data_IF_290387842831
#
_entry.id   IF_290387842831
#
_cell.length_a   1.000
_cell.length_b   1.000
_cell.length_c   1.000
_cell.angle_alpha   90.00
_cell.angle_beta   90.00
_cell.angle_gamma   90.00
#
_symmetry.space_group_name_H-M   'P 1'
#
loop_
_entity.id
_entity.type
_entity.pdbx_description
1 polymer ?
#
# COMPACT_ATOMS: atom_id res chain seq x y z
N UNK A 1 -5.90 -20.53 -10.84
CA UNK A 1 -6.84 -20.69 -11.68
C UNK A 1 -7.22 -19.96 -12.68
N UNK A 2 -7.29 -19.74 -14.01
CA UNK A 2 -7.18 -18.96 -15.16
C UNK A 2 -9.04 -19.03 -15.27
N UNK A 3 -9.05 -17.78 -15.78
CA UNK A 3 -10.34 -17.53 -16.13
C UNK A 3 -11.26 -18.61 -17.09
N UNK A 4 -10.37 -19.29 -18.46
CA UNK A 4 -11.31 -20.30 -18.63
C UNK A 4 -11.28 -21.76 -17.64
N UNK A 5 -10.90 -21.82 -16.53
CA UNK A 5 -10.81 -23.23 -15.96
C UNK A 5 -12.21 -22.62 -14.88
N UNK A 6 -12.00 -21.29 -14.57
CA UNK A 6 -13.60 -21.22 -13.98
C UNK A 6 -14.87 -21.04 -14.64
N UNK A 7 -14.83 -20.76 -15.65
CA UNK A 7 -15.73 -21.16 -16.94
C UNK A 7 -16.22 -22.45 -17.22
N UNK A 8 -15.00 -23.20 -17.03
CA UNK A 8 -15.66 -24.60 -17.23
C UNK A 8 -16.25 -24.79 -16.13
N UNK A 9 -16.13 -24.71 -14.99
CA UNK A 9 -16.47 -25.00 -14.03
C UNK A 9 -18.14 -24.67 -13.17
N UNK A 10 -17.92 -23.51 -13.42
CA UNK A 10 -19.25 -22.48 -13.61
C UNK A 10 -20.66 -23.44 -13.94
N UNK A 11 -21.78 -22.83 -13.59
CA UNK A 11 -23.09 -23.61 -13.44
C UNK A 11 -23.91 -22.56 -14.98
N UNK A 12 -24.25 -23.23 -15.78
CA UNK A 12 -25.04 -22.61 -16.83
C UNK A 12 -25.89 -21.09 -16.40
N UNK A 13 -26.16 -21.13 -15.59
CA UNK A 13 -27.34 -19.88 -14.88
C UNK A 13 -26.34 -19.02 -14.96
N UNK A 14 -25.33 -19.20 -13.90
CA UNK A 14 -24.07 -17.89 -14.08
C UNK A 14 -23.15 -17.66 -15.26
N UNK A 15 -23.13 -18.71 -16.23
CA UNK A 15 -22.60 -18.32 -17.60
C UNK A 15 -23.32 -17.39 -17.97
N UNK A 16 -24.77 -17.63 -17.82
CA UNK A 16 -26.08 -16.89 -18.85
C UNK A 16 -26.11 -15.73 -18.55
N UNK A 17 -25.94 -15.62 -16.94
CA UNK A 17 -25.40 -14.04 -16.24
C UNK A 17 -24.70 -13.08 -16.99
N UNK A 18 -23.44 -13.96 -17.31
CA UNK A 18 -22.26 -13.17 -17.64
C UNK A 18 -22.01 -13.11 -18.94
N UNK A 19 -22.66 -13.62 -19.77
CA UNK A 19 -23.30 -13.63 -21.19
C UNK A 19 -24.33 -12.35 -21.30
N UNK A 20 -25.30 -12.44 -20.29
CA UNK A 20 -25.83 -11.01 -21.02
C UNK A 20 -25.71 -9.87 -19.94
N UNK A 21 -24.57 -9.79 -18.80
CA UNK A 21 -24.37 -9.15 -18.58
C UNK A 21 -23.31 -8.02 -20.03
N UNK A 22 -23.09 -8.75 -20.78
CA UNK A 22 -21.98 -8.45 -21.96
C UNK A 22 -22.81 -8.47 -22.96
N UNK A 23 -23.61 -9.15 -23.20
CA UNK A 23 -24.66 -8.50 -24.49
C UNK A 23 -24.50 -9.85 -25.96
N UNK A 24 -23.42 -10.41 -24.86
CA UNK A 24 -23.04 -11.86 -25.66
C UNK A 24 -23.84 -12.64 -26.52
N UNK A 25 -23.76 -12.26 -28.23
CA UNK A 25 -24.25 -13.30 -29.09
C UNK A 25 -24.04 -14.94 -28.92
N UNK A 26 -24.89 -15.26 -28.79
CA UNK A 26 -24.77 -16.76 -28.58
C UNK A 26 -26.05 -17.61 -27.99
N UNK A 27 -25.68 -19.01 -28.05
CA UNK A 27 -26.89 -20.01 -27.78
C UNK A 27 -26.96 -20.46 -26.02
N UNK A 28 -27.65 -19.36 -25.62
CA UNK A 28 -27.93 -19.59 -24.14
C UNK A 28 -28.08 -20.99 -23.42
N UNK A 29 -28.52 -21.91 -24.18
CA UNK A 29 -28.39 -23.89 -23.78
C UNK A 29 -27.32 -24.54 -24.21
N UNK A 30 -26.14 -23.87 -24.56
CA UNK A 30 -25.24 -24.57 -24.82
C UNK A 30 -24.20 -24.07 -23.88
N UNK A 31 -23.66 -24.77 -23.07
CA UNK A 31 -22.39 -23.97 -22.23
C UNK A 31 -21.11 -23.93 -22.93
N UNK A 32 -20.96 -24.33 -23.60
CA UNK A 32 -19.64 -24.47 -24.76
C UNK A 32 -19.87 -22.93 -26.04
N UNK A 33 -20.83 -23.12 -25.92
CA UNK A 33 -21.19 -21.67 -27.10
C UNK A 33 -20.99 -20.08 -25.81
N UNK A 34 -22.02 -20.01 -24.89
CA UNK A 34 -21.27 -19.66 -23.46
C UNK A 34 -19.84 -19.33 -23.42
N UNK A 35 -19.63 -20.21 -23.30
CA UNK A 35 -18.16 -20.21 -22.46
C UNK A 35 -17.26 -19.82 -23.72
N UNK A 36 -17.13 -19.80 -24.71
CA UNK A 36 -16.03 -19.37 -25.97
C UNK A 36 -16.75 -18.01 -25.97
N UNK A 37 -18.23 -17.46 -26.21
CA UNK A 37 -18.55 -16.09 -26.27
C UNK A 37 -18.05 -15.10 -24.98
N UNK A 38 -18.12 -15.78 -23.74
CA UNK A 38 -17.52 -14.84 -22.22
C UNK A 38 -15.95 -15.09 -22.87
N UNK A 39 -15.34 -15.90 -23.27
CA UNK A 39 -13.87 -15.67 -23.58
C UNK A 39 -13.71 -15.11 -24.59
N UNK A 40 -14.45 -14.76 -25.35
CA UNK A 40 -14.14 -13.48 -26.88
C UNK A 40 -14.02 -12.59 -26.16
N UNK A 41 -15.08 -12.12 -25.60
CA UNK A 41 -15.41 -10.99 -25.24
C UNK A 41 -14.80 -9.96 -24.29
N UNK A 42 -14.23 -11.34 -23.19
CA UNK A 42 -13.66 -10.81 -22.15
C UNK A 42 -12.00 -10.84 -22.50
N UNK A 43 -11.41 -11.42 -23.73
CA UNK A 43 -10.20 -11.24 -24.24
C UNK A 43 -9.64 -9.92 -24.77
N UNK A 44 -10.89 -9.25 -25.75
CA UNK A 44 -10.72 -8.60 -26.66
C UNK A 44 -9.62 -7.25 -25.04
N UNK A 45 -8.42 -6.69 -26.53
CA UNK A 45 -7.40 -6.17 -25.42
C UNK A 45 -8.21 -5.01 -24.95
N UNK A 46 -9.46 -4.26 -25.57
CA UNK A 46 -9.11 -2.90 -24.64
C UNK A 46 -10.45 -3.18 -23.77
N UNK A 47 -11.35 -4.24 -23.86
CA UNK A 47 -12.70 -4.62 -23.63
C UNK A 47 -12.14 -3.94 -21.23
N UNK A 48 -11.45 -4.75 -20.44
CA UNK A 48 -10.87 -4.53 -19.80
C UNK A 48 -10.43 -3.13 -19.44
N UNK A 49 -9.96 -2.41 -19.89
CA UNK A 49 -9.56 -0.88 -20.19
C UNK A 49 -11.15 0.16 -19.99
N UNK A 50 -11.71 -0.75 -20.76
CA UNK A 50 -13.40 0.74 -21.19
C UNK A 50 -13.79 0.01 -19.58
N UNK A 51 -14.22 -0.73 -19.46
CA UNK A 51 -14.88 -1.82 -18.08
C UNK A 51 -14.24 -0.68 -16.96
N UNK A 52 -12.55 -0.44 -16.79
CA UNK A 52 -12.39 0.25 -15.72
C UNK A 52 -12.54 2.23 -15.74
N UNK A 53 -12.89 1.94 -17.15
CA UNK A 53 -13.13 3.62 -16.90
C UNK A 53 -14.47 4.05 -16.48
N UNK A 54 -15.49 2.89 -16.72
CA UNK A 54 -16.85 2.92 -16.18
C UNK A 54 -16.55 2.60 -15.08
N UNK A 55 -16.32 2.08 -13.99
CA UNK A 55 -16.81 1.73 -12.94
C UNK A 55 -16.25 2.66 -12.30
N UNK A 56 -17.44 2.73 -11.00
CA UNK A 56 -17.16 3.84 -9.96
C UNK A 56 -16.20 4.36 -8.87
N UNK A 57 -15.63 5.40 -8.05
CA UNK A 57 -14.65 5.37 -7.34
C UNK A 57 -14.46 4.06 -6.72
N UNK A 58 -15.30 3.67 -6.18
CA UNK A 58 -15.84 2.91 -4.90
C UNK A 58 -15.48 1.90 -5.80
N UNK A 59 -15.68 1.06 -7.05
CA UNK A 59 -15.92 -0.06 -7.31
C UNK A 59 -14.27 -0.33 -7.48
N UNK A 60 -13.15 0.74 -7.99
CA UNK A 60 -11.73 0.90 -8.75
C UNK A 60 -11.35 0.69 -7.23
N UNK A 61 -11.74 1.35 -5.88
CA UNK A 61 -10.78 1.06 -4.43
C UNK A 61 -11.16 -0.76 -4.40
N UNK A 62 -12.38 -1.18 -4.41
CA UNK A 62 -12.97 -2.74 -3.75
C UNK A 62 -11.92 -2.97 -5.62
N UNK A 63 -11.48 -3.01 -6.48
CA UNK A 63 -11.11 -3.72 -6.97
C UNK A 63 -9.77 -3.94 -7.11
N UNK A 64 -9.35 -2.55 -6.23
CA UNK A 64 -7.33 -2.53 -6.02
C UNK A 64 -7.57 -3.41 -4.64
N UNK A 65 -8.12 -2.88 -3.84
CA UNK A 65 -7.96 -4.37 -2.90
C UNK A 65 -7.60 -5.57 -3.01
N UNK A 66 -8.62 -5.86 -3.84
CA UNK A 66 -8.91 -8.02 -4.19
C UNK A 66 -7.57 -8.19 -5.24
N UNK A 67 -7.34 -6.86 -5.93
CA UNK A 67 -5.70 -7.01 -6.75
C UNK A 67 -4.92 -7.43 -6.15
N UNK A 68 -4.56 -6.82 -4.80
CA UNK A 68 -3.45 -6.68 -4.05
C UNK A 68 -3.67 -7.61 -2.56
N UNK A 69 -4.48 -8.31 -2.77
CA UNK A 69 -4.79 -9.08 -1.76
C UNK A 69 -4.09 -10.23 -1.98
N UNK A 70 -3.36 -11.24 -0.88
CA UNK A 70 -2.30 -12.35 -0.85
C UNK A 70 -2.97 -13.49 -1.08
N UNK A 71 -4.86 -13.54 -0.57
CA UNK A 71 -5.33 -14.56 -0.38
C UNK A 71 -6.04 -14.75 -1.59
N UNK A 72 -6.05 -15.93 -1.96
CA UNK A 72 -7.11 -16.28 -2.89
C UNK A 72 -8.28 -16.90 -3.15
N UNK A 73 -8.87 -17.08 -1.59
CA UNK A 73 -10.43 -17.36 -1.35
C UNK A 73 -10.73 -16.07 -0.50
N UNK A 74 -11.89 -15.87 -0.42
CA UNK A 74 -12.59 -14.70 -0.09
C UNK A 74 -14.15 -15.17 0.69
N UNK A 75 -14.33 -14.97 1.91
CA UNK A 75 -15.59 -15.53 2.32
C UNK A 75 -16.55 -14.37 1.94
N UNK A 76 -17.96 -14.61 1.92
CA UNK A 76 -19.02 -13.21 2.22
C UNK A 76 -18.54 -12.04 3.11
N UNK A 77 -18.21 -12.73 4.13
CA UNK A 77 -18.24 -11.61 5.31
C UNK A 77 -16.60 -10.70 5.20
N UNK A 78 -15.92 -11.34 4.59
CA UNK A 78 -14.77 -10.77 3.75
C UNK A 78 -14.76 -9.73 2.92
N UNK A 79 -15.33 -10.08 2.02
CA UNK A 79 -15.67 -9.39 0.86
C UNK A 79 -16.52 -7.79 1.41
N UNK A 80 -17.36 -8.57 2.22
CA UNK A 80 -18.31 -7.28 2.71
C UNK A 80 -16.97 -6.53 3.30
N UNK A 81 -16.73 -6.22 4.23
CA UNK A 81 -15.43 -6.39 5.50
C UNK A 81 -14.76 -5.67 4.16
N UNK A 82 -14.04 -5.85 3.23
CA UNK A 82 -13.06 -5.11 2.12
C UNK A 82 -14.23 -3.77 1.51
N UNK A 83 -15.08 -4.23 0.69
CA UNK A 83 -15.88 -3.36 0.18
C UNK A 83 -16.83 -1.76 1.50
N UNK A 84 -17.03 -2.46 2.72
CA UNK A 84 -17.21 -1.51 4.41
C UNK A 84 -15.85 -0.29 3.60
N UNK A 85 -14.78 -1.04 3.94
CA UNK A 85 -13.22 -0.75 4.37
C UNK A 85 -12.72 0.45 2.95
N UNK A 86 -12.91 -0.21 1.82
CA UNK A 86 -12.87 0.98 0.72
C UNK A 86 -14.02 1.96 0.11
N UNK A 87 -14.91 1.97 0.61
CA UNK A 87 -16.29 2.88 -0.11
C UNK A 87 -16.31 4.42 1.03
N UNK A 88 -14.51 4.72 1.63
CA UNK A 88 -14.40 5.91 2.77
C UNK A 88 -16.11 6.52 2.65
N UNK A 89 -16.86 5.92 3.38
CA UNK A 89 -18.01 5.93 3.68
C UNK A 89 -17.88 7.29 4.88
N UNK A 90 -18.22 8.58 4.77
CA UNK A 90 -18.24 9.75 5.44
C UNK A 90 -19.28 9.12 6.27
N UNK A 91 -18.79 9.38 7.92
CA UNK A 91 -19.65 9.03 8.89
C UNK A 91 -21.15 9.90 9.16
N UNK A 92 -22.26 8.93 9.60
CA UNK A 92 -23.27 9.28 8.61
C UNK A 92 -24.09 10.58 9.22
N UNK A 93 -23.16 10.96 10.50
CA UNK A 93 -23.63 12.68 10.51
C UNK A 93 -23.91 13.77 9.68
N UNK A 94 -23.20 13.19 8.38
CA UNK A 94 -23.15 14.26 7.06
C UNK A 94 -23.92 14.27 6.03
N UNK A 95 -24.92 13.14 6.06
CA UNK A 95 -26.08 13.06 4.76
C UNK A 95 -27.00 13.70 4.65
N UNK A 96 -26.97 15.10 3.71
CA UNK A 96 -28.13 15.33 3.42
C UNK A 96 -28.98 14.92 2.38
N UNK A 97 -30.26 14.72 2.25
CA UNK A 97 -31.31 13.81 1.97
C UNK A 97 -31.39 13.25 0.50
N UNK A 98 -30.71 14.02 -0.13
CA UNK A 98 -30.68 14.01 -1.80
C UNK A 98 -29.24 13.32 -2.56
N UNK A 99 -28.18 12.47 -1.15
CA UNK A 99 -27.57 11.95 -2.29
C UNK A 99 -27.89 10.06 -2.50
N UNK A 100 -27.12 10.07 -3.38
CA UNK A 100 -27.81 8.81 -4.53
C UNK A 100 -27.37 7.27 -3.51
N UNK A 101 -28.53 6.70 -3.20
CA UNK A 101 -28.78 5.31 -2.88
C UNK A 101 -27.56 4.72 -2.32
N UNK A 102 -26.94 4.68 -1.03
CA UNK A 102 -25.56 3.68 -1.12
C UNK A 102 -25.78 2.24 -1.33
N UNK A 103 -25.25 2.06 -2.30
CA UNK A 103 -25.73 0.32 -2.92
C UNK A 103 -25.06 -0.63 -1.85
N UNK A 104 -25.47 -1.90 -1.42
CA UNK A 104 -25.76 -2.78 -0.37
C UNK A 104 -24.67 -3.35 -0.93
N UNK A 105 -23.48 -3.79 0.15
CA UNK A 105 -22.17 -4.35 -0.36
C UNK A 105 -22.75 -5.62 -1.11
N UNK A 106 -23.69 -6.81 -0.78
CA UNK A 106 -24.09 -7.64 -1.30
C UNK A 106 -24.86 -7.34 -2.53
N UNK A 107 -24.70 -6.21 -2.68
CA UNK A 107 -25.17 -5.59 -4.35
C UNK A 107 -24.25 -5.71 -5.38
N UNK A 108 -22.99 -5.08 -4.65
CA UNK A 108 -21.41 -4.99 -5.05
C UNK A 108 -20.94 -5.99 -5.11
N UNK A 109 -21.08 -7.21 -4.30
CA UNK A 109 -20.70 -8.69 -5.02
C UNK A 109 -21.17 -9.20 -6.13
N UNK A 110 -22.59 -8.97 -5.60
CA UNK A 110 -23.79 -10.13 -6.58
C UNK A 110 -22.94 -8.82 -8.33
N UNK A 111 -22.94 -7.76 -8.65
CA UNK A 111 -22.55 -7.41 -9.61
C UNK A 111 -21.15 -7.88 -10.04
N UNK A 112 -20.19 -7.82 -9.23
CA UNK A 112 -19.22 -8.23 -9.88
C UNK A 112 -19.35 -9.79 -9.99
N UNK A 113 -20.00 -10.71 -9.47
CA UNK A 113 -20.20 -12.29 -9.94
C UNK A 113 -21.00 -12.47 -11.39
N UNK A 114 -21.75 -11.24 -11.77
CA UNK A 114 -22.88 -11.13 -12.65
C UNK A 114 -21.50 -10.11 -14.02
N UNK A 115 -20.86 -9.61 -13.65
CA UNK A 115 -19.76 -9.23 -14.58
C UNK A 115 -18.46 -10.40 -14.85
N UNK A 116 -18.76 -11.50 -13.90
CA UNK A 116 -17.91 -12.90 -14.54
C UNK A 116 -16.18 -12.13 -13.54
N UNK A 117 -15.98 -11.84 -12.84
CA UNK A 117 -14.96 -11.33 -12.22
C UNK A 117 -14.98 -12.21 -10.85
N UNK A 118 -15.54 -12.42 -10.32
CA UNK A 118 -15.90 -12.90 -9.34
C UNK A 118 -16.41 -14.55 -9.19
N UNK A 119 -16.06 -15.34 -8.99
CA UNK A 119 -16.52 -16.86 -9.08
C UNK A 119 -16.92 -17.78 -7.62
N UNK A 120 -17.67 -18.41 -7.70
CA UNK A 120 -17.32 -19.51 -6.27
C UNK A 120 -16.32 -20.66 -6.23
N UNK A 121 -15.76 -20.83 -5.61
CA UNK A 121 -15.19 -21.87 -5.53
C UNK A 121 -15.85 -23.40 -5.56
N UNK A 122 -15.27 -24.38 -6.66
CA UNK A 122 -15.80 -25.20 -7.32
C UNK A 122 -15.68 -26.65 -6.12
N UNK A 123 -14.50 -26.62 -4.93
CA UNK A 123 -14.75 -27.85 -4.42
C UNK A 123 -15.63 -27.93 -3.30
N UNK A 124 -16.34 -28.87 -3.08
CA UNK A 124 -17.74 -29.17 -1.67
C UNK A 124 -16.94 -28.46 -0.45
N UNK A 125 -15.60 -27.98 -0.17
CA UNK A 125 -15.17 -27.07 0.39
C UNK A 125 -14.87 -25.44 0.19
N UNK A 126 -14.94 -25.58 -0.85
CA UNK A 126 -14.43 -23.80 -1.78
C UNK A 126 -15.90 -23.79 -1.62
N UNK A 127 -16.83 -24.23 -1.98
CA UNK A 127 -18.14 -23.94 -2.56
C UNK A 127 -18.89 -22.77 -1.92
N UNK A 128 -18.90 -21.67 -0.84
CA UNK A 128 -19.33 -20.75 -0.24
C UNK A 128 -18.27 -19.78 -0.45
N UNK A 129 -16.95 -19.83 -0.92
CA UNK A 129 -16.02 -19.01 -0.84
C UNK A 129 -15.66 -18.46 -2.25
N UNK A 130 -15.75 -17.18 -2.15
CA UNK A 130 -15.45 -16.28 -4.05
C UNK A 130 -13.40 -16.57 -3.66
N UNK A 131 -13.74 -16.56 -5.23
CA UNK A 131 -12.65 -16.14 -6.00
C UNK A 131 -12.29 -15.63 -7.29
N UNK A 132 -11.05 -14.57 -7.72
CA UNK A 132 -10.94 -13.75 -8.59
C UNK A 132 -9.64 -15.08 -9.62
N UNK A 133 -9.89 -14.85 -11.14
CA UNK A 133 -9.20 -15.72 -11.87
C UNK A 133 -7.98 -15.08 -11.43
N UNK A 134 -7.15 -15.20 -11.87
CA UNK A 134 -5.11 -14.76 -11.53
C UNK A 134 -5.13 -14.15 -13.12
N UNK A 135 -5.17 -14.56 -13.97
CA UNK A 135 -4.84 -14.10 -15.57
C UNK A 135 -5.69 -13.13 -15.42
N UNK A 136 -6.99 -12.68 -14.80
CA UNK A 136 -7.99 -11.85 -14.74
C UNK A 136 -7.29 -10.53 -14.32
N UNK A 137 -6.87 -10.94 -12.82
CA UNK A 137 -5.70 -9.93 -11.90
C UNK A 137 -5.11 -9.42 -12.63
N UNK A 138 -4.26 -9.98 -13.05
CA UNK A 138 -3.00 -9.69 -13.67
C UNK A 138 -3.34 -8.53 -14.66
N UNK A 139 -4.07 -9.16 -15.97
CA UNK A 139 -5.02 -8.00 -16.71
C UNK A 139 -5.34 -6.52 -16.24
N UNK A 140 -6.54 -7.10 -15.18
CA UNK A 140 -6.53 -5.94 -14.39
C UNK A 140 -5.79 -4.66 -14.14
N UNK A 141 -4.50 -4.97 -13.19
CA UNK A 141 -3.27 -4.69 -13.27
C UNK A 141 -2.68 -4.25 -14.06
N UNK A 142 -2.81 -4.76 -15.16
CA UNK A 142 -1.68 -3.62 -16.32
C UNK A 142 -2.90 -2.96 -16.92
N UNK A 143 -4.28 -2.60 -16.92
CA UNK A 143 -4.85 -1.55 -17.70
C UNK A 143 -5.21 -0.89 -16.47
N UNK A 144 -5.37 -1.12 -15.28
CA UNK A 144 -5.20 0.13 -14.07
C UNK A 144 -3.82 1.24 -14.05
N UNK A 145 -3.06 -0.19 -14.14
CA UNK A 145 -1.48 0.51 -14.29
C UNK A 145 -1.45 1.74 -15.60
N UNK A 146 -2.23 1.24 -16.44
CA UNK A 146 -2.02 2.26 -17.73
C UNK A 146 -2.87 3.15 -17.44
N UNK A 147 -4.05 3.38 -17.03
CA UNK A 147 -5.06 4.54 -16.86
C UNK A 147 -4.39 5.04 -15.79
N UNK A 148 -3.95 4.80 -14.80
CA UNK A 148 -3.05 5.91 -13.91
C UNK A 148 -2.44 6.18 -14.18
N UNK A 149 -0.75 5.26 -15.41
CA UNK A 149 0.14 6.25 -16.40
C UNK A 149 -0.89 7.46 -17.07
N UNK A 150 -1.73 7.18 -17.49
CA UNK A 150 -2.16 8.37 -18.13
C UNK A 150 -2.39 9.55 -18.03
N UNK A 151 -2.49 9.53 -16.61
CA UNK A 151 -3.11 10.56 -15.86
C UNK A 151 -1.60 11.13 -15.78
N UNK A 152 -0.16 11.15 -15.66
CA UNK A 152 0.89 11.31 -15.26
C UNK A 152 1.15 12.84 -16.22
N UNK A 153 1.32 13.59 -15.28
CA UNK A 153 2.87 14.49 -15.88
C UNK A 153 4.30 13.93 -15.88
N UNK A 154 4.68 13.87 -16.67
CA UNK A 154 6.45 13.40 -17.10
C UNK A 154 7.06 14.73 -17.21
N UNK A 155 8.40 14.99 -16.08
CA UNK A 155 8.96 15.73 -16.35
C UNK A 155 10.42 15.43 -16.57
N UNK A 156 11.18 16.70 -17.10
CA UNK A 156 12.76 16.49 -16.57
C UNK A 156 13.56 16.08 -15.85
N UNK A 157 14.88 15.75 -15.57
CA UNK A 157 15.52 15.31 -14.49
C UNK A 157 15.74 17.17 -13.80
N UNK A 158 15.49 16.78 -12.41
CA UNK A 158 15.41 18.67 -11.39
C UNK A 158 17.34 18.56 -11.46
N UNK A 159 17.28 19.91 -11.56
CA UNK A 159 19.26 20.36 -11.11
C UNK A 159 19.53 19.67 -9.84
N UNK A 160 18.74 19.71 -9.25
CA UNK A 160 18.73 19.17 -7.62
C UNK A 160 17.59 18.27 -7.15
N UNK A 161 17.97 17.06 -6.40
CA UNK A 161 17.11 15.93 -5.77
C UNK A 161 17.82 15.02 -4.40
N UNK A 162 16.75 14.64 -3.70
CA UNK A 162 17.73 14.02 -2.63
C UNK A 162 17.40 12.61 -2.99
N UNK A 163 18.72 11.62 -2.54
CA UNK A 163 18.21 10.47 -2.48
C UNK A 163 19.20 9.88 -1.48
N UNK A 164 18.35 8.78 -0.81
CA UNK A 164 18.92 8.61 0.84
C UNK A 164 19.26 7.03 0.71
N UNK A 165 19.26 6.41 -0.51
CA UNK A 165 19.46 4.72 -0.60
C UNK A 165 19.49 4.30 0.52
N UNK A 166 20.60 3.30 0.63
CA UNK A 166 20.52 2.11 1.77
C UNK A 166 21.04 3.21 3.48
N UNK A 167 20.96 4.18 3.56
CA UNK A 167 21.70 4.98 5.00
C UNK A 167 20.59 4.56 5.78
N UNK A 168 19.36 4.32 6.26
CA UNK A 168 18.80 3.77 7.05
C UNK A 168 19.01 2.80 7.90
N UNK A 169 19.63 1.78 7.39
CA UNK A 169 20.38 0.61 7.93
C UNK A 169 21.81 0.97 8.30
N UNK A 170 22.64 2.22 8.01
CA UNK A 170 23.67 2.90 8.49
C UNK A 170 22.97 3.39 9.32
N UNK A 171 21.93 4.09 9.84
CA UNK A 171 21.72 5.02 10.88
C UNK A 171 21.10 4.15 11.90
N UNK A 172 20.67 2.93 11.78
CA UNK A 172 20.31 2.13 12.77
C UNK A 172 21.35 1.74 13.49
N UNK A 173 22.00 1.79 12.68
CA UNK A 173 23.44 0.86 13.25
C UNK A 173 24.36 2.07 14.52
N UNK A 174 24.22 3.17 13.84
CA UNK A 174 25.24 4.51 14.70
C UNK A 174 23.87 4.76 15.73
N UNK A 175 22.75 4.54 15.53
CA UNK A 175 21.68 4.43 16.78
C UNK A 175 22.05 3.28 17.74
N UNK A 176 22.53 2.28 17.69
CA UNK A 176 22.45 0.96 18.44
C UNK A 176 24.16 1.06 18.92
N UNK A 177 24.81 1.89 18.14
CA UNK A 177 26.13 1.81 18.45
C UNK A 177 26.04 2.77 20.08
N UNK A 178 25.59 3.91 19.28
CA UNK A 178 24.88 5.15 20.42
C UNK A 178 24.52 4.83 21.95
N UNK A 179 23.09 3.71 21.83
CA UNK A 179 22.55 3.17 23.04
C UNK A 179 23.37 2.68 23.85
N UNK A 180 24.48 1.74 22.96
CA UNK A 180 25.32 0.83 23.63
C UNK A 180 26.33 1.43 24.63
N UNK A 181 27.16 2.71 23.55
CA UNK A 181 27.95 3.56 24.44
C UNK A 181 27.53 4.32 25.79
N UNK A 182 26.74 5.15 25.35
CA UNK A 182 26.18 5.74 26.25
C UNK A 182 24.90 5.53 27.65
N UNK A 183 24.60 6.09 28.56
CA UNK A 183 23.83 5.97 29.49
C UNK A 183 22.38 6.95 29.26
N UNK A 184 21.55 6.05 28.67
CA UNK A 184 20.44 6.91 28.36
C UNK A 184 19.17 7.28 28.78
N UNK A 185 19.04 8.19 29.46
CA UNK A 185 18.05 8.50 30.55
C UNK A 185 17.05 8.79 29.60
N UNK A 186 15.41 8.23 30.16
CA UNK A 186 14.34 8.77 29.70
C UNK A 186 13.65 9.59 30.47
N UNK A 187 12.22 10.33 30.40
CA UNK A 187 11.90 11.29 31.16
C UNK A 187 10.96 10.43 31.59
N UNK A 188 9.73 10.63 31.98
CA UNK A 188 8.55 9.81 32.79
C UNK A 188 8.13 9.12 31.95
N UNK A 189 7.88 10.08 31.15
CA UNK A 189 6.93 9.51 29.88
C UNK A 189 7.66 8.53 28.61
N UNK A 190 8.78 8.16 28.77
CA UNK A 190 9.54 7.05 28.02
C UNK A 190 10.60 7.48 27.29
N UNK A 191 10.50 8.87 26.96
CA UNK A 191 11.27 9.44 25.96
C UNK A 191 12.34 10.03 26.22
N UNK A 192 13.68 9.70 25.25
CA UNK A 192 14.73 10.72 25.49
C UNK A 192 14.73 12.19 25.53
N UNK A 193 15.75 12.43 26.26
CA UNK A 193 15.70 14.22 26.67
C UNK A 193 16.23 14.61 25.24
N UNK A 194 15.76 15.94 25.17
CA UNK A 194 16.28 16.62 23.50
C UNK A 194 17.28 16.58 23.38
N UNK A 195 18.75 16.90 24.36
CA UNK A 195 20.14 16.53 24.14
C UNK A 195 20.25 15.02 23.65
N UNK A 196 20.04 14.69 24.16
CA UNK A 196 20.40 13.26 23.81
C UNK A 196 19.85 12.57 22.30
N UNK A 197 18.16 13.46 22.11
CA UNK A 197 18.06 13.25 20.55
C UNK A 197 18.67 14.07 19.25
N UNK A 198 19.16 15.19 20.46
CA UNK A 198 19.95 16.25 19.12
C UNK A 198 21.43 15.18 18.70
N UNK A 199 22.13 15.13 20.07
CA UNK A 199 23.36 14.18 19.68
C UNK A 199 23.37 12.84 18.61
N UNK A 200 21.79 12.05 19.26
CA UNK A 200 22.00 11.32 17.77
C UNK A 200 21.57 11.65 16.75
N UNK A 201 20.97 12.90 16.39
CA UNK A 201 20.54 13.37 15.09
C UNK A 201 21.70 13.74 14.40
N UNK A 202 22.48 14.63 14.82
CA UNK A 202 24.20 14.79 14.57
C UNK A 202 24.76 13.56 14.42
N UNK A 203 24.53 11.95 14.69
CA UNK A 203 25.42 10.97 14.00
C UNK A 203 24.97 10.49 12.85
N UNK A 204 23.70 10.98 12.67
CA UNK A 204 23.15 10.25 11.35
C UNK A 204 23.19 10.83 10.45
N UNK A 205 23.43 10.33 8.77
CA UNK A 205 23.87 10.82 7.97
C UNK A 205 23.12 11.68 7.43
N UNK A 206 20.99 11.23 7.74
CA UNK A 206 20.02 12.16 7.60
C UNK A 206 19.82 12.59 8.46
N UNK A 207 19.85 14.26 9.20
CA UNK A 207 19.13 14.42 10.09
C UNK A 207 17.87 15.36 9.90
N UNK A 208 16.85 15.07 10.56
CA UNK A 208 15.60 15.92 10.63
C UNK A 208 15.57 16.70 12.08
N UNK A 209 14.76 17.85 11.58
CA UNK A 209 14.65 19.01 12.87
C UNK A 209 14.04 18.00 14.16
N UNK A 210 14.41 18.20 15.15
CA UNK A 210 13.63 17.92 16.18
C UNK A 210 12.02 18.51 16.52
N UNK A 211 11.03 18.27 17.44
CA UNK A 211 9.87 18.43 17.35
C UNK A 211 9.78 19.25 18.33
N UNK A 212 9.26 20.29 18.21
CA UNK A 212 9.13 21.56 18.92
C UNK A 212 8.14 21.31 20.22
N UNK A 213 8.40 22.03 21.11
CA UNK A 213 7.66 21.74 22.53
C UNK A 213 5.85 22.37 22.02
N UNK A 214 4.72 21.75 22.28
CA UNK A 214 3.31 22.41 22.37
C UNK A 214 2.93 22.62 20.77
N UNK A 215 3.53 22.08 19.97
CA UNK A 215 2.90 21.84 18.67
C UNK A 215 1.93 20.20 18.66
N UNK A 216 1.15 20.54 17.94
CA UNK A 216 -0.44 19.39 17.57
C UNK A 216 0.85 18.35 16.69
N UNK A 217 0.88 16.77 16.78
CA UNK A 217 1.55 16.18 15.84
C UNK A 217 0.94 15.24 15.40
N UNK A 218 0.28 14.73 14.41
CA UNK A 218 -0.19 13.27 14.08
C UNK A 218 1.10 12.44 13.22
N UNK A 219 1.10 11.38 13.03
CA UNK A 219 1.71 10.38 12.60
C UNK A 219 1.48 9.25 12.82
N UNK A 220 2.65 8.41 12.51
CA UNK A 220 2.04 6.48 12.83
C UNK A 220 3.26 5.87 13.37
N UNK A 221 3.37 5.02 14.17
CA UNK A 221 3.93 4.30 14.90
C UNK A 221 4.05 3.89 16.41
N UNK A 222 4.84 4.10 17.07
CA UNK A 222 4.43 3.75 18.89
C UNK A 222 5.42 5.40 19.06
N UNK A 223 6.39 5.96 18.68
CA UNK A 223 7.08 6.78 19.05
C UNK A 223 6.74 7.59 18.01
N UNK A 224 5.91 8.31 16.78
CA UNK A 224 5.62 9.43 16.51
C UNK A 224 5.42 10.79 17.25
N UNK A 225 4.83 10.56 18.02
CA UNK A 225 4.59 12.15 18.82
C UNK A 225 6.03 12.60 19.21
N UNK A 226 6.87 11.75 19.93
CA UNK A 226 7.80 12.41 20.57
C UNK A 226 9.60 12.28 19.50
N UNK A 227 9.43 11.51 18.24
CA UNK A 227 10.38 11.72 17.42
C UNK A 227 10.49 12.29 16.18
N UNK A 228 10.49 12.46 15.00
CA UNK A 228 10.90 12.97 13.39
C UNK A 228 10.86 11.74 12.94
N UNK A 229 10.27 11.47 11.60
CA UNK A 229 9.94 10.55 11.30
C UNK A 229 10.51 9.25 10.88
N UNK A 230 11.94 9.38 10.24
CA UNK A 230 13.06 8.45 10.67
C UNK A 230 13.63 7.85 11.88
N UNK A 231 13.80 8.91 12.50
CA UNK A 231 14.19 8.63 13.94
C UNK A 231 13.12 7.59 15.19
N UNK A 232 11.49 8.03 14.73
CA UNK A 232 10.62 7.06 15.26
C UNK A 232 10.98 6.00 14.19
N UNK A 233 10.84 6.01 13.38
CA UNK A 233 10.96 4.49 12.48
C UNK A 233 11.99 3.79 12.60
N UNK A 234 13.40 4.45 12.94
CA UNK A 234 14.55 3.48 13.36
C UNK A 234 14.33 3.26 14.84
N UNK A 235 13.70 3.86 16.24
CA UNK A 235 13.57 3.58 17.23
C UNK A 235 12.62 2.25 17.75
N UNK A 236 11.37 2.41 17.01
CA UNK A 236 9.90 1.14 16.87
C UNK A 236 10.51 -0.17 15.80
N UNK A 237 11.45 0.17 15.26
CA UNK A 237 11.78 -1.07 14.22
C UNK A 237 12.77 -1.70 15.55
N UNK A 238 13.89 -1.06 16.20
CA UNK A 238 14.91 -1.41 16.53
C UNK A 238 14.47 -2.17 18.50
N UNK A 239 13.66 -1.52 18.17
CA UNK A 239 12.31 -2.10 19.54
C UNK A 239 11.88 -3.13 19.40
N UNK A 240 11.07 -3.63 17.97
CA UNK A 240 9.92 -4.68 17.50
C UNK A 240 11.19 -5.94 17.36
N UNK A 241 12.05 -5.47 16.47
CA UNK A 241 13.44 -6.50 16.65
C UNK A 241 13.95 -6.67 18.02
N UNK A 242 14.10 -6.29 19.23
CA UNK A 242 14.67 -6.75 20.58
C UNK A 242 15.96 -6.39 20.54
N UNK A 243 15.98 -5.21 19.55
CA UNK A 243 17.49 -4.90 19.69
C UNK A 243 17.59 -4.16 21.06
N UNK A 244 16.96 -3.10 21.24
CA UNK A 244 16.86 -2.19 22.67
C UNK A 244 15.65 -2.64 23.27
N UNK A 245 15.71 -2.25 24.57
CA UNK A 245 14.79 -2.25 25.28
C UNK A 245 14.32 -0.78 26.87
N UNK A 246 13.17 -0.55 27.21
CA UNK A 246 13.10 0.26 28.19
C UNK A 246 13.07 -0.29 29.54
N UNK A 247 13.97 -0.12 30.35
CA UNK A 247 14.12 -0.68 31.50
C UNK A 247 14.19 0.57 32.80
N UNK A 248 13.31 0.63 33.54
CA UNK A 248 13.13 1.80 34.69
C UNK A 248 13.94 3.09 33.73
N UNK A 249 12.83 3.72 33.47
CA UNK A 249 13.78 4.91 32.96
C UNK A 249 14.77 5.16 32.36
N UNK A 250 15.89 3.93 31.93
CA UNK A 250 16.87 4.21 30.75
C UNK A 250 16.70 2.70 29.58
N UNK A 251 17.05 3.46 28.41
CA UNK A 251 17.26 2.57 27.25
C UNK A 251 18.43 2.28 27.36
N UNK A 252 17.95 0.71 27.22
CA UNK A 252 19.35 -0.01 26.65
C UNK A 252 19.69 -1.11 26.02
N UNK A 253 20.61 -1.49 25.34
CA UNK A 253 20.89 -2.38 24.22
C UNK A 253 20.62 -3.81 24.80
N UNK A 254 19.89 -4.71 24.27
CA UNK A 254 19.71 -6.00 24.73
C UNK A 254 21.19 -6.90 24.15
N UNK A 255 21.12 -8.12 24.57
CA UNK A 255 21.63 -9.57 24.24
C UNK A 255 21.85 -9.67 22.56
N UNK A 256 20.43 -9.08 21.69
CA UNK A 256 20.31 -9.73 20.56
C UNK A 256 20.64 -8.58 19.96
N UNK A 257 21.01 -7.39 20.29
CA UNK A 257 21.31 -5.57 19.90
C UNK A 257 22.81 -5.70 19.97
N UNK A 258 23.42 -6.56 20.96
CA UNK A 258 24.92 -6.25 21.22
C UNK A 258 25.14 -7.20 20.05
N UNK A 259 24.57 -8.46 20.17
CA UNK A 259 25.11 -10.13 18.78
C UNK A 259 25.21 -8.83 17.21
N UNK A 260 23.89 -7.95 16.77
CA UNK A 260 24.08 -7.30 15.73
C UNK A 260 25.28 -6.28 15.56
N UNK A 261 25.69 -5.47 16.44
CA UNK A 261 26.92 -4.64 16.70
C UNK A 261 27.77 -5.67 16.92
N UNK A 262 28.57 -6.44 17.26
CA UNK A 262 29.62 -7.04 16.94
C UNK A 262 29.72 -7.86 15.62
N UNK A 263 28.77 -8.08 15.13
CA UNK A 263 28.48 -8.74 13.64
C UNK A 263 29.25 -8.04 12.77
N UNK A 264 28.70 -6.66 12.99
CA UNK A 264 29.05 -5.35 12.17
C UNK A 264 27.56 -5.26 11.07
N UNK A 265 27.02 -6.46 11.11
CA UNK A 265 25.91 -6.66 9.80
C UNK A 265 24.79 -5.71 9.98
N UNK A 266 24.86 -4.81 8.67
CA UNK A 266 23.17 -4.20 8.72
C UNK A 266 22.30 -5.39 8.35
N UNK A 267 20.77 -4.54 8.70
CA UNK A 267 19.92 -5.06 8.64
C UNK A 267 19.30 -4.99 7.17
N UNK A 268 18.79 -6.27 6.85
CA UNK A 268 18.37 -5.57 5.40
C UNK A 268 16.96 -4.80 4.95
N UNK A 269 17.25 -3.55 4.42
CA UNK A 269 16.23 -2.81 4.08
C UNK A 269 14.94 -3.60 3.87
N UNK A 270 15.21 -4.76 2.94
CA UNK A 270 13.57 -5.21 2.95
C UNK A 270 13.06 -5.58 4.45
N UNK A 271 13.58 -5.67 5.52
CA UNK A 271 12.85 -6.01 6.72
C UNK A 271 12.18 -4.62 7.20
N UNK A 272 13.14 -3.46 7.02
CA UNK A 272 13.01 -2.32 7.62
C UNK A 272 11.42 -1.70 6.56
N UNK A 273 11.19 -1.95 5.14
CA UNK A 273 10.51 -1.74 4.73
C UNK A 273 9.51 -2.28 5.19
N UNK A 274 9.46 -4.16 5.10
CA UNK A 274 7.92 -4.87 5.66
C UNK A 274 7.65 -4.32 7.06
N UNK A 275 8.45 -3.53 8.15
CA UNK A 275 8.19 -3.42 9.02
C UNK A 275 7.45 -1.95 9.10
N UNK A 276 7.41 -1.32 8.01
CA UNK A 276 7.05 -0.02 7.80
C UNK A 276 5.98 0.05 6.93
N UNK A 277 5.80 -1.31 6.32
CA UNK A 277 4.29 -1.56 5.85
C UNK A 277 3.48 -2.16 6.83
N UNK A 278 3.81 -2.88 7.85
CA UNK A 278 2.82 -3.17 8.68
C UNK A 278 2.70 -2.02 9.63
N UNK A 279 3.58 -1.17 10.08
CA UNK A 279 2.94 -0.32 11.32
C UNK A 279 2.46 0.70 10.72
N UNK A 280 1.96 0.88 9.37
CA UNK A 280 1.45 2.02 8.43
C UNK A 280 -0.20 1.16 8.06
N UNK A 281 0.03 -0.23 7.89
CA UNK A 281 -1.26 -0.64 7.52
C UNK A 281 -2.95 -0.35 8.09
N UNK A 282 -2.61 -0.24 9.45
CA UNK A 282 -3.79 0.85 10.13
C UNK A 282 -4.02 2.10 9.62
N UNK A 283 -3.50 3.02 9.64
CA UNK A 283 -4.16 4.16 8.85
C UNK A 283 -3.81 4.11 7.87
N UNK A 284 -3.06 3.24 6.54
CA UNK A 284 -2.85 3.35 5.52
C UNK A 284 -3.27 2.03 4.70
N UNK A 285 -4.60 1.33 4.96
CA UNK A 285 -5.01 -0.54 4.62
C UNK A 285 -4.19 -0.85 3.15
N UNK A 286 -3.87 0.19 2.27
CA UNK A 286 -3.64 0.22 0.68
C UNK A 286 -2.37 0.34 0.73
N UNK A 287 -1.57 0.82 1.62
CA UNK A 287 0.01 0.99 1.46
C UNK A 287 0.87 0.59 0.67
N UNK A 288 0.52 -0.80 0.49
CA UNK A 288 1.05 -1.72 -0.35
C UNK A 288 0.70 -1.52 -1.64
N UNK A 289 -0.15 -1.42 -2.27
CA UNK A 289 -0.98 -1.29 -3.77
C UNK A 289 -0.64 0.63 -4.19
N UNK A 290 -0.01 1.57 -3.06
CA UNK A 290 0.03 2.83 -3.49
C UNK A 290 1.68 2.43 -3.85
N UNK A 291 2.28 2.16 -2.62
CA UNK A 291 3.68 1.64 -3.32
C UNK A 291 4.09 1.00 -4.49
N UNK A 292 3.26 -0.08 -5.09
CA UNK A 292 2.99 -0.28 -6.38
C UNK A 292 2.96 0.63 -7.29
N UNK A 293 1.85 0.96 -7.07
CA UNK A 293 1.40 2.31 -8.36
C UNK A 293 2.75 3.57 -8.39
N UNK A 294 3.12 3.70 -7.17
CA UNK A 294 4.06 4.58 -7.29
C UNK A 294 4.75 4.50 -8.06
N UNK A 295 5.71 3.28 -7.69
CA UNK A 295 6.50 2.25 -8.76
C UNK A 295 6.33 2.41 -10.22
N UNK A 296 5.41 1.71 -10.65
CA UNK A 296 4.89 1.86 -11.83
C UNK A 296 4.12 3.24 -12.51
N UNK A 297 4.39 4.31 -11.86
CA UNK A 297 4.30 5.68 -12.49
C UNK A 297 5.43 6.58 -12.76
N UNK A 298 6.06 6.28 -11.52
CA UNK A 298 7.21 7.29 -11.27
C UNK A 298 8.44 6.09 -11.51
N UNK A 299 8.51 5.67 -12.77
CA UNK A 299 10.00 5.03 -13.59
C UNK A 299 10.77 6.55 -14.28
N UNK A 300 10.16 7.34 -14.20
CA UNK A 300 10.77 8.59 -14.57
C UNK A 300 10.47 9.66 -13.91
N UNK A 301 10.89 10.82 -13.96
CA UNK A 301 10.54 12.25 -12.80
C UNK A 301 8.95 12.18 -13.46
N UNK A 302 8.20 12.76 -11.98
CA UNK A 302 7.11 12.71 -12.50
C UNK A 302 6.56 13.90 -11.63
N UNK A 303 5.04 14.74 -11.48
CA UNK A 303 5.05 15.51 -10.67
C UNK A 303 4.05 15.20 -9.82
N UNK A 304 4.28 15.48 -8.59
CA UNK A 304 3.53 15.01 -6.97
C UNK A 304 2.21 15.39 -7.39
N UNK A 305 1.81 16.30 -7.67
CA UNK A 305 0.34 17.22 -8.14
C UNK A 305 -0.53 16.02 -9.15
N UNK A 306 0.09 15.73 -10.01
CA UNK A 306 -0.40 14.61 -11.25
C UNK A 306 -0.30 13.20 -10.58
N UNK A 307 0.43 12.79 -9.64
CA UNK A 307 0.48 11.84 -8.57
C UNK A 307 -0.54 11.50 -8.08
N UNK A 308 -0.93 12.21 -7.39
CA UNK A 308 -2.03 12.94 -6.40
C UNK A 308 -3.13 13.09 -7.07
N UNK A 309 -3.09 13.66 -8.38
CA UNK A 309 -4.71 13.31 -8.72
C UNK A 309 -5.02 12.38 -9.31
N UNK A 310 -4.20 11.23 -9.62
CA UNK A 310 -3.93 10.22 -10.04
C UNK A 310 -4.22 8.50 -9.32
N UNK A 311 -3.80 8.80 -8.25
CA UNK A 311 -3.97 8.00 -6.68
C UNK A 311 -4.41 8.17 -5.76
N UNK A 312 -4.97 10.04 -5.58
CA UNK A 312 -5.44 10.22 -4.29
C UNK A 312 -6.83 9.57 -4.12
N UNK A 313 -7.73 9.52 -4.79
CA UNK A 313 -8.62 8.66 -5.21
C UNK A 313 -8.32 7.26 -3.91
N UNK A 314 -7.30 6.53 -4.02
CA UNK A 314 -7.61 5.46 -3.74
C UNK A 314 -6.57 5.88 -1.80
N UNK A 315 -6.68 7.06 -1.36
CA UNK A 315 -6.31 7.79 -0.17
C UNK A 315 -7.34 8.35 1.03
N UNK A 316 -7.81 7.37 1.98
CA UNK A 316 -8.42 7.85 2.55
C UNK A 316 -8.06 8.51 3.83
N UNK A 317 -8.57 10.22 3.95
CA UNK A 317 -8.12 10.73 4.90
C UNK A 317 -8.49 10.18 6.44
N UNK A 318 -7.13 10.39 7.38
CA UNK A 318 -6.93 9.41 8.38
C UNK A 318 -6.84 10.42 9.50
N UNK A 319 -8.08 10.56 10.53
CA UNK A 319 -7.91 11.92 11.37
C UNK A 319 -7.86 13.17 11.07
N UNK A 320 -6.44 13.68 11.53
CA UNK A 320 -6.47 14.71 10.58
C UNK A 320 -5.16 14.97 9.92
N UNK A 321 -5.06 13.98 9.12
CA UNK A 321 -4.30 13.83 7.90
C UNK A 321 -5.25 13.78 6.67
N UNK A 322 -4.63 15.00 5.30
CA UNK A 322 -5.79 14.92 4.40
C UNK A 322 -4.79 13.61 3.54
N UNK A 323 -5.69 13.32 2.54
CA UNK A 323 -5.50 12.43 1.19
C UNK A 323 -3.79 13.54 0.63
N UNK A 324 -3.58 14.40 0.66
CA UNK A 324 -2.36 14.87 0.26
C UNK A 324 -1.30 14.84 1.52
N UNK A 325 -1.89 14.95 2.35
CA UNK A 325 -0.34 15.11 3.55
C UNK A 325 -0.51 13.49 3.96
N UNK A 326 -1.25 12.34 3.60
CA UNK A 326 -0.77 11.27 3.44
C UNK A 326 0.20 10.81 2.32
N UNK A 327 -0.35 10.98 0.90
CA UNK A 327 0.62 10.82 -0.08
C UNK A 327 1.85 11.51 -0.04
N UNK A 328 2.55 12.92 0.77
CA UNK A 328 3.09 13.20 0.66
C UNK A 328 3.91 13.16 1.96
N UNK A 329 3.79 12.69 3.40
CA UNK A 329 4.59 13.09 4.09
C UNK A 329 4.61 11.14 5.25
N UNK A 330 3.23 10.65 4.81
CA UNK A 330 3.29 9.47 5.11
C UNK A 330 3.35 8.15 4.21
N UNK A 331 3.99 8.46 3.22
CA UNK A 331 3.93 7.77 1.46
C UNK A 331 5.26 8.27 1.08
N UNK A 332 5.42 9.59 0.57
CA UNK A 332 6.70 9.34 -0.16
C UNK A 332 7.97 9.85 0.33
N UNK A 333 7.43 10.56 1.65
CA UNK A 333 8.67 10.99 2.74
C UNK A 333 9.20 9.60 3.20
N UNK A 334 8.49 8.92 3.23
CA UNK A 334 8.75 7.44 4.43
C UNK A 334 9.41 6.79 3.27
N UNK A 335 8.91 6.72 1.63
CA UNK A 335 9.58 6.10 1.09
C UNK A 335 10.72 6.64 0.43
N UNK A 336 11.20 7.73 0.77
CA UNK A 336 12.94 8.47 0.46
C UNK A 336 13.64 8.29 1.63
N UNK A 337 12.83 7.94 2.84
CA UNK A 337 13.99 7.49 3.75
C UNK A 337 14.26 6.13 3.75
N UNK A 338 13.66 5.40 3.20
CA UNK A 338 13.66 4.14 2.74
C UNK A 338 14.85 3.65 1.94
N UNK A 339 14.91 4.61 0.66
CA UNK A 339 15.68 4.69 -0.13
C UNK A 339 14.83 4.46 -1.85
N UNK A 340 13.58 4.32 -1.72
CA UNK A 340 12.56 3.72 -2.75
C UNK A 340 12.85 4.70 -4.18
N UNK A 341 12.70 6.22 -3.34
CA UNK A 341 12.49 7.12 -3.95
C UNK A 341 13.38 8.23 -3.99
N UNK A 342 13.54 9.20 -5.16
CA UNK A 342 14.16 10.47 -5.26
C UNK A 342 12.82 11.60 -5.44
N UNK A 343 13.69 12.71 -4.48
CA UNK A 343 12.50 14.00 -4.53
C UNK A 343 12.88 15.16 -4.69
N UNK A 344 12.66 15.81 -5.98
CA UNK A 344 13.69 17.27 -6.47
C UNK A 344 12.38 18.07 -6.67
N UNK A 345 13.10 18.98 -6.83
CA UNK A 345 12.41 20.34 -7.53
C UNK A 345 12.55 20.98 -8.92
N UNK A 346 11.32 21.33 -9.51
CA UNK A 346 11.67 22.15 -10.64
C UNK A 346 10.83 23.41 -10.51
N UNK A 347 11.32 24.66 -11.49
CA UNK A 347 10.55 25.70 -11.16
C UNK A 347 9.02 25.38 -11.97
N UNK A 348 8.91 24.86 -12.55
CA UNK A 348 7.04 24.64 -13.60
C UNK A 348 6.75 23.80 -12.79
N UNK A 349 6.82 22.80 -12.09
CA UNK A 349 6.25 21.62 -11.66
C UNK A 349 6.38 21.55 -10.13
N UNK A 350 6.85 22.32 -9.85
CA UNK A 350 7.70 21.79 -7.98
C UNK A 350 8.11 20.69 -7.67
N UNK A 351 7.14 19.87 -6.44
CA UNK A 351 7.89 19.03 -6.35
C UNK A 351 8.14 17.40 -7.10
N UNK A 352 9.06 17.20 -7.75
CA UNK A 352 8.83 15.69 -8.73
C UNK A 352 9.71 14.58 -8.29
N UNK A 353 9.23 13.24 -8.31
CA UNK A 353 9.45 11.98 -7.42
C UNK A 353 9.84 11.44 -8.71
N UNK A 354 10.65 10.80 -8.32
CA UNK A 354 11.08 9.30 -9.28
C UNK A 354 11.61 8.41 -8.45
N UNK A 355 11.35 7.24 -8.65
CA UNK A 355 11.66 5.40 -7.67
C UNK A 355 13.14 5.31 -8.60
N UNK A 356 13.56 5.02 -7.70
CA UNK A 356 15.00 4.39 -7.30
C UNK A 356 15.00 2.99 -8.49
N UNK A 357 16.26 2.21 -8.59
CA UNK A 357 16.36 1.28 -9.33
C UNK A 357 15.89 0.40 -8.27
N UNK A 358 16.36 0.33 -7.22
CA UNK A 358 16.37 -0.51 -5.73
C UNK A 358 15.00 -0.38 -5.60
N UNK A 359 13.70 0.43 -5.26
CA UNK A 359 12.76 1.35 -5.01
C UNK A 359 11.74 0.22 -5.98
N UNK A 360 11.94 0.11 -7.51
CA UNK A 360 11.34 -0.42 -7.90
C UNK A 360 11.41 -2.36 -8.06
N UNK A 361 13.06 -2.94 -7.81
CA UNK A 361 13.20 -4.03 -7.29
C UNK A 361 12.21 -4.06 -6.19
N UNK A 362 11.75 -3.76 -5.65
CA UNK A 362 11.76 -4.34 -4.04
C UNK A 362 10.32 -4.16 -4.26
N UNK A 363 9.42 -3.00 -4.82
CA UNK A 363 7.81 -3.46 -5.16
C UNK A 363 7.63 -4.39 -5.81
N UNK A 364 8.38 -4.88 -7.34
CA UNK A 364 8.03 -6.45 -7.75
C UNK A 364 8.23 -7.15 -7.02
N UNK A 365 8.94 -7.42 -6.06
CA UNK A 365 9.55 -9.05 -5.12
C UNK A 365 8.29 -8.74 -3.72
N UNK A 366 7.67 -7.77 -3.24
CA UNK A 366 7.28 -7.25 -1.99
C UNK A 366 5.74 -7.03 -2.13
N UNK A 367 5.39 -6.22 -2.94
CA UNK A 367 3.88 -5.87 -2.86
C UNK A 367 3.21 -6.96 -3.22
N UNK A 368 3.51 -7.90 -4.28
CA UNK A 368 3.09 -9.15 -5.35
C UNK A 368 2.43 -10.52 -4.44
N UNK A 369 3.54 -10.53 -3.62
CA UNK A 369 3.75 -11.85 -2.90
C UNK A 369 4.33 -12.00 -1.46
N UNK A 370 3.57 -10.85 -0.78
CA UNK A 370 3.43 -10.94 0.81
C UNK A 370 2.26 -11.47 1.17
N UNK A 371 2.79 -12.81 1.30
CA UNK A 371 1.88 -13.73 2.60
C UNK A 371 2.13 -12.88 3.94
N UNK A 372 0.52 -12.90 4.48
CA UNK A 372 0.63 -12.46 5.90
C UNK A 372 1.54 -13.72 6.95
N UNK A 373 2.06 -14.51 6.43
CA UNK A 373 2.38 -15.40 7.29
C UNK A 373 4.02 -15.23 6.94
N UNK A 374 4.70 -14.89 6.06
CA UNK A 374 6.09 -14.85 5.57
C UNK A 374 6.51 -14.04 6.93
N UNK A 375 6.18 -13.50 7.91
CA UNK A 375 6.79 -12.30 8.75
C UNK A 375 7.26 -12.40 9.69
N UNK A 376 7.49 -13.89 10.17
CA UNK A 376 8.48 -14.13 11.12
C UNK A 376 9.92 -14.37 10.69
#
# INVERSE_FOLDING_TARGET
>A
MNLADMLTFADIGQLTTIASHYECECKRNSKHELIQSILVTLNRREFIGQQIRCLSVDDLRFLNAILFDSRSYFNVEELIAIIRQTSFQIAESERSKDQPKIQSPREVIARFKSSGWLFNGMTQHTRYLFQIPEDLKERFRKELGSYVKSKMNYTEEPSVYREEQGLMAEDLLFFLRYVHQQEIEMNQEGTMYRRTQQQIMESFHITESLLSKGGWRFGYGRTFTTYPSRLALIYDYAFHMNYIEEMGHRLKITSMGMEKLDQGMRDSMVQVFRYWLRLYKQPIPNLSSLVYWIGHCARDWVALSSLHEALGWLIKPYYYDTSQSIMEQRVLQMMMHLGLVRIGGTEEQGTVVKMTVWGNKMVEKCTLHAKDDDWI
#
